data_IF_213911603386
#
_entry.id   IF_213911603386
#
_cell.length_a   1.000
_cell.length_b   1.000
_cell.length_c   1.000
_cell.angle_alpha   90.00
_cell.angle_beta   90.00
_cell.angle_gamma   90.00
#
_symmetry.space_group_name_H-M   'P 1'
#
loop_
_entity.id
_entity.type
_entity.pdbx_description
1 polymer ?
#
# COMPACT_ATOMS: atom_id res chain seq x y z
N UNK A 1 -0.20 58.57 -19.29
CA UNK A 1 0.03 57.53 -19.31
C UNK A 1 -0.40 56.87 -20.75
N UNK A 2 0.39 55.90 -21.44
CA UNK A 2 -0.52 55.14 -22.70
C UNK A 2 -0.72 54.15 -22.31
N UNK A 3 -2.03 54.01 -22.95
CA UNK A 3 -2.68 52.53 -23.20
C UNK A 3 -1.72 51.04 -23.02
N UNK A 4 -0.72 51.45 -23.70
CA UNK A 4 0.41 49.97 -23.22
C UNK A 4 0.90 50.14 -21.84
N UNK A 5 0.97 51.09 -21.76
CA UNK A 5 1.73 51.15 -20.30
C UNK A 5 1.19 50.73 -18.91
N UNK A 6 -0.60 50.99 -19.30
CA UNK A 6 -1.01 50.69 -18.30
C UNK A 6 -1.63 49.04 -18.10
N UNK A 7 -1.60 48.56 -19.92
CA UNK A 7 -1.21 46.67 -19.65
C UNK A 7 -0.17 46.41 -19.21
N UNK A 8 0.63 46.73 -19.38
CA UNK A 8 2.00 46.33 -18.72
C UNK A 8 2.19 46.02 -17.54
N UNK A 9 1.34 47.26 -16.79
CA UNK A 9 1.34 47.47 -15.44
C UNK A 9 0.72 46.20 -14.98
N UNK A 10 -0.69 46.21 -15.63
CA UNK A 10 -1.77 44.89 -15.09
C UNK A 10 -1.06 43.35 -15.32
N UNK A 11 -0.34 43.60 -16.38
CA UNK A 11 0.14 42.12 -16.48
C UNK A 11 1.21 41.65 -15.80
N UNK A 12 1.98 42.67 -15.60
CA UNK A 12 3.39 42.45 -14.34
C UNK A 12 2.16 42.10 -12.93
N UNK A 13 1.54 42.89 -12.84
CA UNK A 13 0.66 42.43 -11.48
C UNK A 13 0.37 41.28 -11.14
N UNK A 14 -0.40 40.41 -12.58
CA UNK A 14 -1.53 39.32 -12.93
C UNK A 14 0.03 38.22 -12.65
N UNK A 15 0.90 38.41 -13.01
CA UNK A 15 2.25 37.21 -13.19
C UNK A 15 2.45 37.45 -11.77
N UNK A 16 3.10 38.56 -11.25
CA UNK A 16 3.55 38.64 -9.53
C UNK A 16 2.03 37.88 -9.10
N UNK A 17 0.82 37.89 -9.03
CA UNK A 17 -0.56 37.10 -8.38
C UNK A 17 0.09 35.71 -8.97
N UNK A 18 0.08 35.17 -9.98
CA UNK A 18 0.17 34.19 -10.85
C UNK A 18 1.54 33.10 -9.64
N UNK A 19 2.57 33.76 -9.67
CA UNK A 19 3.91 33.80 -8.98
C UNK A 19 3.48 33.01 -7.45
N UNK A 20 3.06 34.53 -6.78
CA UNK A 20 2.83 34.49 -5.19
C UNK A 20 1.68 32.96 -5.25
N UNK A 21 0.34 32.77 -5.65
CA UNK A 21 -0.24 31.69 -5.67
C UNK A 21 0.38 30.18 -5.87
N UNK A 22 1.23 30.21 -6.95
CA UNK A 22 1.96 28.90 -7.09
C UNK A 22 3.40 28.90 -6.22
N UNK A 23 3.63 29.77 -5.47
CA UNK A 23 4.70 29.87 -4.29
C UNK A 23 3.93 29.36 -3.31
N UNK A 24 2.83 29.21 -2.87
CA UNK A 24 1.63 29.34 -1.76
C UNK A 24 1.37 27.73 -1.91
N UNK A 25 1.18 27.59 -3.06
CA UNK A 25 1.06 26.04 -3.23
C UNK A 25 2.21 25.08 -2.85
N UNK A 26 3.43 25.44 -3.67
CA UNK A 26 4.28 25.26 -3.72
C UNK A 26 4.93 24.37 -2.22
N UNK A 27 4.84 25.56 -1.31
CA UNK A 27 4.66 25.55 0.13
C UNK A 27 3.94 24.58 1.09
N UNK A 28 2.88 24.91 0.91
CA UNK A 28 1.67 23.63 1.18
C UNK A 28 2.06 22.41 0.59
N UNK A 29 2.98 21.90 -0.44
CA UNK A 29 2.73 20.71 -1.01
C UNK A 29 4.16 20.23 -0.06
N UNK A 30 5.46 20.84 0.33
CA UNK A 30 6.18 20.46 0.63
C UNK A 30 6.41 20.72 2.20
N UNK A 31 5.31 20.64 2.86
CA UNK A 31 5.71 20.40 4.69
C UNK A 31 5.29 19.44 4.99
N UNK A 32 4.73 18.23 3.93
CA UNK A 32 4.19 17.30 4.43
C UNK A 32 5.05 15.85 3.55
N UNK A 33 5.86 16.48 2.89
CA UNK A 33 6.84 15.75 2.84
C UNK A 33 7.94 15.30 3.73
N UNK A 34 8.95 13.95 3.14
CA UNK A 34 10.11 13.34 4.15
C UNK A 34 11.45 13.25 2.63
N UNK A 35 12.53 12.74 3.38
CA UNK A 35 13.04 12.29 2.46
C UNK A 35 13.38 10.93 1.54
N UNK A 36 12.61 9.84 2.61
CA UNK A 36 12.58 8.44 2.12
C UNK A 36 11.18 7.81 2.22
N UNK A 37 10.78 6.89 1.30
CA UNK A 37 9.30 6.34 1.36
C UNK A 37 8.98 5.38 2.68
N UNK A 38 10.32 4.88 3.16
CA UNK A 38 10.18 4.42 4.85
C UNK A 38 9.99 5.27 5.57
N UNK A 39 10.88 6.82 5.79
CA UNK A 39 10.03 7.78 6.95
C UNK A 39 8.40 8.05 6.70
N UNK A 40 8.33 8.44 5.24
CA UNK A 40 6.51 8.47 4.77
C UNK A 40 5.69 7.49 5.51
N UNK A 41 5.50 6.20 5.49
CA UNK A 41 5.14 5.74 5.89
C UNK A 41 5.17 5.37 7.38
N UNK A 42 6.62 5.27 8.35
CA UNK A 42 6.54 5.26 9.32
C UNK A 42 5.80 6.84 10.33
N UNK A 43 5.74 7.80 9.55
CA UNK A 43 4.69 8.83 10.00
C UNK A 43 5.16 9.20 11.80
N UNK A 44 6.33 8.96 12.05
CA UNK A 44 6.83 9.12 13.46
C UNK A 44 5.91 7.88 14.53
N UNK A 45 5.83 6.91 14.33
CA UNK A 45 5.03 5.68 14.58
C UNK A 45 6.03 4.32 14.50
N UNK A 46 7.02 4.30 15.33
CA UNK A 46 8.23 3.96 16.10
C UNK A 46 8.05 2.00 16.08
N UNK A 47 6.54 2.04 16.68
CA UNK A 47 6.28 0.77 16.55
C UNK A 47 6.17 -0.18 15.49
N UNK A 48 6.55 0.37 14.34
CA UNK A 48 6.01 -0.34 13.00
C UNK A 48 7.50 -1.11 12.79
N UNK A 49 7.56 -2.52 12.22
CA UNK A 49 8.14 -2.83 11.51
C UNK A 49 7.50 -3.27 10.26
N UNK A 50 8.94 -3.05 9.21
CA UNK A 50 8.23 -2.59 7.81
C UNK A 50 9.24 -3.37 7.05
N UNK A 51 8.79 -3.99 5.93
CA UNK A 51 9.18 -4.68 4.97
C UNK A 51 8.74 -3.66 3.48
N UNK A 52 9.73 -3.64 2.56
CA UNK A 52 9.76 -2.74 1.51
C UNK A 52 8.97 -4.05 0.31
N UNK A 53 7.97 -4.12 -0.33
CA UNK A 53 7.40 -5.22 -1.25
C UNK A 53 8.42 -4.38 -3.04
N UNK A 54 8.62 -2.87 -3.01
CA UNK A 54 9.32 -2.47 -4.04
C UNK A 54 8.95 -1.04 -3.57
N UNK A 55 9.95 -0.87 -4.38
CA UNK A 55 10.68 1.19 -4.20
C UNK A 55 10.59 1.27 -5.80
N UNK A 56 9.59 1.70 -7.04
CA UNK A 56 9.91 2.16 -7.93
C UNK A 56 8.97 3.13 -8.60
N UNK A 57 9.80 3.88 -9.64
CA UNK A 57 8.95 4.81 -10.58
C UNK A 57 8.21 5.80 -9.70
N UNK A 58 8.74 6.26 -8.53
CA UNK A 58 8.18 7.43 -7.35
C UNK A 58 7.40 6.91 -6.53
N UNK A 59 7.00 5.27 -6.67
CA UNK A 59 5.84 4.65 -5.78
C UNK A 59 6.91 3.73 -5.08
N UNK A 60 6.24 3.50 -3.72
CA UNK A 60 6.98 2.23 -2.89
C UNK A 60 5.33 1.47 -2.57
N UNK A 61 5.43 0.15 -1.78
CA UNK A 61 4.51 -0.30 -1.05
C UNK A 61 5.12 -1.34 -0.04
N UNK A 62 4.64 -0.93 1.26
CA UNK A 62 5.50 -2.18 2.31
C UNK A 62 4.15 -2.36 2.75
N UNK A 63 4.68 -3.95 3.54
CA UNK A 63 4.09 -4.25 3.89
C UNK A 63 4.61 -4.37 5.95
N UNK A 64 3.27 -4.37 6.84
CA UNK A 64 3.45 -3.78 8.09
C UNK A 64 3.18 -4.76 9.30
N UNK A 65 3.93 -5.01 10.59
CA UNK A 65 3.47 -5.21 11.60
C UNK A 65 3.39 -4.25 12.28
N UNK A 66 2.15 -4.34 13.30
CA UNK A 66 2.40 -3.15 14.69
C UNK A 66 1.72 -3.59 15.62
N UNK A 67 3.06 -3.57 16.36
CA UNK A 67 2.51 -4.38 17.82
C UNK A 67 2.39 -5.87 17.42
N UNK A 68 1.36 -6.68 18.12
CA UNK A 68 1.93 -8.12 17.92
C UNK A 68 0.07 -8.62 17.65
N UNK A 69 -0.47 -7.47 16.80
CA UNK A 69 -2.06 -8.01 17.02
C UNK A 69 -2.57 -7.25 15.30
N UNK A 70 -1.99 -6.40 14.58
CA UNK A 70 -2.03 -5.71 13.52
C UNK A 70 -1.01 -6.20 12.63
N UNK A 71 -1.68 -6.43 11.07
CA UNK A 71 -0.57 -6.62 10.18
C UNK A 71 -1.16 -5.63 9.10
N UNK A 72 -0.62 -4.46 8.02
CA UNK A 72 -1.50 -4.10 7.29
C UNK A 72 -0.08 -3.45 6.14
N UNK A 73 -0.70 -2.51 4.98
CA UNK A 73 -0.16 -2.00 4.00
C UNK A 73 0.14 -0.74 4.12
N UNK A 74 1.27 0.07 3.38
CA UNK A 74 1.08 1.29 3.31
C UNK A 74 1.77 1.57 1.65
N UNK A 75 1.24 1.97 1.37
CA UNK A 75 1.95 2.96 -0.01
C UNK A 75 2.03 4.47 0.09
N UNK A 76 3.22 4.62 -0.55
CA UNK A 76 4.00 6.29 -0.66
C UNK A 76 4.53 6.34 -2.07
N UNK A 77 4.30 7.53 -2.15
CA UNK A 77 4.59 8.62 -3.74
C UNK A 77 5.53 9.54 -3.51
N UNK A 78 6.26 10.01 -4.47
CA UNK A 78 7.14 10.84 -4.60
C UNK A 78 7.03 11.56 -5.08
N UNK A 79 7.39 12.93 -4.94
CA UNK A 79 7.33 13.98 -5.63
C UNK A 79 8.12 15.11 -5.76
N UNK A 80 8.32 16.08 -6.81
CA UNK A 80 9.46 16.77 -6.28
C UNK A 80 10.20 17.33 -5.07
N UNK A 81 9.15 17.38 -4.07
CA UNK A 81 9.45 17.89 -3.03
C UNK A 81 9.90 16.72 -2.01
N UNK A 82 9.56 15.70 -2.64
CA UNK A 82 9.88 14.58 -1.36
C UNK A 82 9.07 13.20 -1.30
N UNK A 83 8.99 12.24 -0.09
CA UNK A 83 8.28 11.14 -0.52
C UNK A 83 6.56 11.77 0.80
N UNK A 84 6.19 11.01 0.23
CA UNK A 84 4.43 11.10 1.39
C UNK A 84 3.57 9.83 1.41
N UNK A 85 3.08 9.80 2.87
CA UNK A 85 2.41 8.61 2.52
C UNK A 85 0.91 9.13 1.63
N UNK A 86 0.41 7.91 1.09
CA UNK A 86 -0.97 8.05 0.03
C UNK A 86 -1.51 6.90 0.70
N UNK A 87 -1.59 5.95 1.02
CA UNK A 87 -2.22 5.33 1.84
C UNK A 87 -1.78 4.24 2.55
N UNK A 88 -2.69 3.83 3.55
CA UNK A 88 -2.25 3.15 5.10
C UNK A 88 -3.29 2.20 5.65
N UNK A 89 -3.53 1.07 5.78
CA UNK A 89 -4.61 0.44 5.95
C UNK A 89 -3.83 -0.64 7.20
N UNK A 90 -4.82 -1.03 8.16
CA UNK A 90 -4.46 -2.44 8.78
C UNK A 90 -5.64 -3.43 9.29
N UNK A 91 -5.39 -4.69 9.48
CA UNK A 91 -6.50 -5.19 10.35
C UNK A 91 -5.63 -5.93 11.18
N UNK A 92 -6.67 -6.51 12.16
CA UNK A 92 -6.44 -7.46 13.27
C UNK A 92 -6.06 -9.07 12.67
N UNK A 93 -4.38 -9.38 12.66
CA UNK A 93 -3.95 -10.65 11.96
C UNK A 93 -5.47 -11.62 12.39
N UNK A 94 -5.63 -12.42 11.59
CA UNK A 94 -6.93 -13.20 12.09
C UNK A 94 -6.31 -14.70 12.84
N UNK A 95 -7.25 -15.90 13.02
CA UNK A 95 -6.16 -16.79 13.76
C UNK A 95 -6.11 -17.62 12.02
N UNK A 96 -4.53 -18.45 12.37
CA UNK A 96 -4.60 -19.15 11.28
C UNK A 96 -4.22 -20.56 11.21
N UNK A 97 -5.13 -20.96 11.96
CA UNK A 97 -5.31 -22.40 12.14
C UNK A 97 -6.04 -23.58 11.42
N UNK A 98 -6.41 -22.78 10.49
CA UNK A 98 -6.80 -23.46 8.86
C UNK A 98 -6.13 -23.25 8.08
N UNK A 99 -5.13 -24.04 7.99
CA UNK A 99 -4.29 -23.69 6.47
C UNK A 99 -4.74 -23.40 5.37
N UNK A 100 -5.80 -24.00 4.71
CA UNK A 100 -7.21 -24.31 3.76
C UNK A 100 -7.79 -23.24 3.62
N UNK A 101 -7.82 -21.85 4.31
CA UNK A 101 -8.77 -21.20 4.01
C UNK A 101 -7.99 -19.60 4.62
N UNK A 102 -8.45 -18.56 3.92
CA UNK A 102 -8.15 -17.31 3.64
C UNK A 102 -9.25 -16.81 4.66
N UNK A 103 -9.33 -15.97 5.89
CA UNK A 103 -10.17 -15.81 6.84
C UNK A 103 -10.26 -14.39 6.54
N UNK A 104 -9.68 -13.37 6.15
CA UNK A 104 -9.61 -12.09 5.91
C UNK A 104 -9.04 -11.65 4.44
N UNK A 105 -9.79 -10.48 3.79
CA UNK A 105 -8.82 -9.44 3.01
C UNK A 105 -9.04 -8.14 3.67
N UNK A 106 -8.33 -7.39 3.07
CA UNK A 106 -8.42 -5.84 2.69
C UNK A 106 -9.09 -5.18 1.39
N UNK A 107 -9.45 -4.55 1.13
CA UNK A 107 -9.06 -4.05 0.07
C UNK A 107 -9.24 -2.68 -0.04
N UNK A 108 -8.22 -2.13 -1.01
CA UNK A 108 -8.02 -0.49 -1.02
C UNK A 108 -9.21 0.19 -2.24
N UNK A 109 -9.45 1.60 -2.32
CA UNK A 109 -10.35 2.23 -2.96
C UNK A 109 -9.47 2.21 -4.69
N UNK A 110 -8.10 2.11 -4.67
CA UNK A 110 -7.70 2.08 -5.78
C UNK A 110 -7.83 0.62 -6.41
N UNK A 111 -7.88 -0.56 -5.94
CA UNK A 111 -8.19 -2.00 -6.41
C UNK A 111 -6.55 -2.72 -5.94
N UNK A 112 -6.01 -1.87 -4.80
CA UNK A 112 -5.01 -3.08 -3.85
C UNK A 112 -5.88 -3.93 -3.43
N UNK A 113 -5.54 -4.94 -2.87
CA UNK A 113 -6.08 -5.56 -2.15
C UNK A 113 -4.82 -7.44 -1.57
N UNK A 114 -5.31 -7.14 -0.45
CA UNK A 114 -4.04 -8.38 0.09
C UNK A 114 -4.95 -8.75 1.30
N UNK A 115 -4.11 -10.12 1.65
CA UNK A 115 -4.62 -11.26 2.73
C UNK A 115 -3.54 -11.62 3.41
N UNK A 116 -3.84 -12.16 4.40
CA UNK A 116 -2.56 -13.50 4.97
C UNK A 116 -2.93 -14.92 3.91
N UNK A 117 -2.04 -15.41 4.15
CA UNK A 117 -2.68 -17.00 3.64
C UNK A 117 -1.60 -17.98 4.51
N UNK A 118 -1.94 -19.37 4.12
CA UNK A 118 -0.71 -20.68 4.43
C UNK A 118 -0.32 -20.97 2.96
N UNK A 119 0.95 -20.56 2.51
CA UNK A 119 1.65 -20.94 1.30
C UNK A 119 2.33 -22.33 1.02
N UNK A 120 2.05 -23.48 2.47
CA UNK A 120 2.50 -24.58 3.12
C UNK A 120 1.62 -25.49 1.29
N UNK A 121 2.46 -26.63 0.81
CA UNK A 121 2.15 -27.46 -0.08
C UNK A 121 1.81 -26.78 -1.41
N UNK A 122 2.50 -25.50 -1.61
CA UNK A 122 2.51 -25.10 -3.08
C UNK A 122 1.29 -24.35 -3.01
N UNK A 123 0.67 -24.40 -2.46
CA UNK A 123 -0.48 -23.26 -2.20
C UNK A 123 -0.79 -21.76 -2.68
N UNK A 124 -1.82 -21.74 -3.04
CA UNK A 124 -1.74 -19.89 -4.11
C UNK A 124 -2.75 -19.27 -3.99
N UNK A 125 -2.96 -18.10 -4.49
CA UNK A 125 -4.02 -17.10 -4.61
C UNK A 125 -4.41 -16.71 -5.85
N UNK A 126 -6.00 -17.15 -6.01
CA UNK A 126 -6.47 -16.37 -7.25
C UNK A 126 -7.36 -15.33 -7.18
N UNK A 127 -7.52 -14.46 -7.89
CA UNK A 127 -8.63 -13.25 -8.03
C UNK A 127 -9.42 -13.71 -9.22
N UNK A 128 -10.39 -13.83 -10.17
CA UNK A 128 -11.03 -14.53 -10.97
C UNK A 128 -9.99 -15.52 -11.51
N UNK A 129 -9.41 -14.80 -12.73
CA UNK A 129 -8.57 -15.66 -13.82
C UNK A 129 -7.31 -14.91 -13.22
N UNK A 130 -6.83 -14.30 -12.45
CA UNK A 130 -5.54 -13.73 -12.41
C UNK A 130 -4.98 -14.26 -11.24
N UNK A 131 -3.46 -14.72 -11.04
CA UNK A 131 -2.91 -14.65 -10.18
C UNK A 131 -2.28 -13.92 -9.20
N UNK A 132 -2.60 -14.30 -7.85
CA UNK A 132 -2.12 -13.20 -7.09
C UNK A 132 -0.34 -12.98 -6.55
N UNK A 133 0.08 -12.39 -6.56
CA UNK A 133 1.15 -12.14 -6.00
C UNK A 133 1.47 -12.89 -4.58
N UNK A 134 2.87 -13.43 -4.03
CA UNK A 134 2.67 -13.53 -3.03
C UNK A 134 4.10 -13.17 -2.32
N UNK A 135 4.52 -13.10 -0.64
CA UNK A 135 5.60 -12.51 -0.39
C UNK A 135 5.83 -13.59 1.30
N UNK A 136 6.82 -14.40 1.72
CA UNK A 136 6.97 -15.22 2.58
C UNK A 136 6.98 -14.14 3.22
N UNK A 137 6.48 -14.22 4.62
CA UNK A 137 7.13 -13.16 6.09
C UNK A 137 8.27 -13.27 6.40
N UNK A 138 8.61 -14.89 6.48
CA UNK A 138 10.02 -15.38 7.04
C UNK A 138 11.45 -14.63 6.48
N UNK A 139 11.67 -14.08 5.63
CA UNK A 139 12.48 -13.81 4.45
C UNK A 139 12.69 -12.18 5.15
N UNK A 140 11.74 -11.14 5.11
CA UNK A 140 10.92 -9.96 5.25
C UNK A 140 10.76 -9.34 6.80
N UNK A 141 10.69 -10.19 7.58
CA UNK A 141 10.23 -9.78 9.64
C UNK A 141 11.33 -10.81 9.57
N UNK A 142 11.20 -10.35 11.42
CA UNK A 142 12.24 -10.94 12.46
C UNK A 142 11.43 -12.22 12.43
N UNK A 143 12.02 -13.54 12.76
CA UNK A 143 11.87 -14.21 13.39
C UNK A 143 11.12 -14.51 14.86
N UNK A 144 11.76 -13.86 15.61
CA UNK A 144 11.20 -13.24 16.94
C UNK A 144 9.36 -12.94 17.16
N UNK A 145 9.49 -11.82 16.18
CA UNK A 145 7.69 -11.21 15.94
C UNK A 145 6.79 -12.09 15.38
N UNK A 146 7.75 -12.59 14.21
CA UNK A 146 6.92 -13.86 13.07
C UNK A 146 6.16 -14.89 14.47
N UNK A 147 7.10 -15.68 15.31
CA UNK A 147 6.23 -16.75 15.97
C UNK A 147 5.20 -15.59 17.11
N UNK A 148 5.47 -14.41 17.65
CA UNK A 148 5.03 -13.29 19.04
C UNK A 148 3.70 -13.42 18.20
N UNK A 149 3.41 -13.38 16.67
CA UNK A 149 2.26 -12.87 16.03
C UNK A 149 1.58 -14.22 15.19
N UNK A 150 1.93 -15.00 14.84
CA UNK A 150 1.80 -16.66 14.49
C UNK A 150 1.63 -16.64 13.28
N UNK A 151 2.49 -15.50 12.70
CA UNK A 151 2.97 -15.29 11.38
C UNK A 151 4.11 -16.33 10.55
N UNK A 152 4.90 -16.87 11.49
CA UNK A 152 5.66 -17.80 11.31
C UNK A 152 5.49 -18.76 10.31
N UNK A 153 6.01 -18.95 9.09
CA UNK A 153 6.02 -19.90 8.04
C UNK A 153 4.47 -19.47 7.20
N UNK A 154 4.13 -18.06 7.34
CA UNK A 154 2.59 -17.42 6.30
C UNK A 154 3.39 -16.55 5.34
N UNK A 155 2.64 -16.29 4.63
CA UNK A 155 3.03 -15.44 3.61
C UNK A 155 1.64 -14.20 3.26
N UNK A 156 2.13 -13.09 2.79
CA UNK A 156 1.09 -12.22 2.39
C UNK A 156 0.89 -12.44 0.90
N UNK A 157 -0.51 -12.81 0.22
CA UNK A 157 -0.88 -12.89 -0.70
C UNK A 157 -1.53 -10.90 -0.98
N UNK A 158 -1.40 -10.57 -2.37
CA UNK A 158 -1.81 -9.47 -2.93
C UNK A 158 -1.92 -9.22 -4.63
N UNK A 159 -2.78 -7.81 -4.55
CA UNK A 159 -2.77 -7.42 -5.95
C UNK A 159 -2.78 -6.39 -6.44
N UNK A 160 -2.49 -5.77 -7.60
CA UNK A 160 -2.41 -4.24 -7.74
C UNK A 160 -3.23 -3.95 -8.77
N UNK A 161 -4.72 -3.53 -8.73
CA UNK A 161 -5.30 -3.02 -9.51
C UNK A 161 -6.40 -3.79 -10.12
N UNK A 162 -6.97 -4.44 -8.94
CA UNK A 162 -8.11 -5.71 -8.67
C UNK A 162 -9.01 -5.05 -9.79
N UNK A 163 -9.98 -6.19 -10.69
CA UNK A 163 -10.72 -5.67 -11.32
C UNK A 163 -12.09 -5.33 -10.24
N UNK A 164 -12.73 -3.87 -10.97
CA UNK A 164 -14.13 -3.13 -10.34
C UNK A 164 -14.87 -3.88 -10.93
N UNK A 165 -15.27 -5.10 -11.47
CA UNK A 165 -16.35 -5.12 -11.58
C UNK A 165 -16.43 -6.35 -10.33
N UNK A 166 -17.33 -6.50 -9.39
CA UNK A 166 -17.97 -7.49 -8.18
C UNK A 166 -19.27 -7.74 -8.53
N UNK A 167 -19.33 -9.00 -7.94
CA UNK A 167 -18.54 -9.86 -7.66
C UNK A 167 -17.59 -10.58 -7.96
N UNK A 168 -16.01 -10.56 -7.37
CA UNK A 168 -15.11 -11.92 -8.14
C UNK A 168 -14.44 -12.62 -7.02
N UNK A 169 -14.77 -13.63 -7.24
CA UNK A 169 -14.21 -15.08 -6.62
C UNK A 169 -12.58 -14.93 -6.35
N UNK A 170 -12.35 -14.87 -5.01
CA UNK A 170 -11.10 -14.84 -4.53
C UNK A 170 -10.53 -16.88 -3.89
N UNK A 171 -10.34 -16.98 -4.74
CA UNK A 171 -9.93 -18.78 -4.53
C UNK A 171 -9.09 -18.84 -3.95
N UNK A 172 -8.29 -19.89 -3.06
CA UNK A 172 -7.22 -20.93 -2.70
C UNK A 172 -6.94 -22.07 -3.26
N UNK A 173 -6.39 -22.12 -3.86
CA UNK A 173 -5.51 -23.06 -4.91
C UNK A 173 -4.48 -23.72 -4.00
N UNK A 174 -4.38 -25.61 -4.30
CA UNK A 174 -2.96 -26.25 -3.71
C UNK A 174 -2.16 -25.95 -4.73
N UNK A 175 -1.08 -27.03 -5.01
CA UNK A 175 -0.26 -27.16 -5.73
C UNK A 175 -0.38 -27.94 -7.12
N UNK A 176 -1.58 -28.12 -7.38
CA UNK A 176 -2.20 -28.86 -8.21
C UNK A 176 -3.13 -27.86 -9.03
N UNK A 177 -3.90 -26.85 -8.36
CA UNK A 177 -4.73 -26.01 -8.42
C UNK A 177 -6.20 -26.52 -8.47
N UNK A 178 -6.13 -27.25 -7.36
CA UNK A 178 -7.70 -27.79 -7.01
C UNK A 178 -7.88 -26.80 -5.65
N UNK A 179 -9.59 -26.06 -5.88
CA UNK A 179 -9.79 -24.65 -5.03
C UNK A 179 -10.16 -25.94 -3.57
N UNK A 180 -9.12 -24.99 -2.55
CA UNK A 180 -9.29 -25.72 -1.16
C UNK A 180 -10.42 -24.37 -0.50
N UNK A 181 -10.35 -23.40 -1.20
CA UNK A 181 -11.61 -22.41 -0.25
C UNK A 181 -12.23 -21.28 -1.75
N UNK A 182 -13.16 -20.46 -1.84
CA UNK A 182 -13.91 -19.72 -2.60
C UNK A 182 -14.13 -18.56 -1.69
N UNK A 183 -14.64 -17.72 -2.08
CA UNK A 183 -14.87 -16.51 -1.74
C UNK A 183 -15.44 -15.52 -2.70
N UNK A 184 -16.19 -14.65 -2.43
CA UNK A 184 -16.83 -13.68 -2.78
C UNK A 184 -16.29 -12.48 -2.63
N UNK A 185 -15.41 -11.69 -3.20
CA UNK A 185 -15.26 -10.07 -2.88
C UNK A 185 -16.66 -9.28 -3.32
N UNK A 186 -16.58 -8.40 -2.73
CA UNK A 186 -17.54 -7.41 -2.94
C UNK A 186 -17.15 -6.14 -2.74
#
# INVERSE_FOLDING_TARGET
>A
MTLQNLIQKRMLVLIGLVLAAALIIALVWSSDTVDTAQQAVRDGDDDLVLTPVYELNGRALFFYIRGNDNFGAATATESWFGWRLEQKTEGTIPSMDDPNRINNYVSHEDGFVYGLFDPADGRHVQIGEMPADHLLLGERFPTELLEETGLAGKAVWFIENAPEERPIPLQLLDADGQELQRLEMY
#
